data_IF_069243427614
#
_entry.id   IF_069243427614
#
_cell.length_a   1.000
_cell.length_b   1.000
_cell.length_c   1.000
_cell.angle_alpha   90.00
_cell.angle_beta   90.00
_cell.angle_gamma   90.00
#
_symmetry.space_group_name_H-M   'P 1'
#
loop_
_entity.id
_entity.type
_entity.pdbx_description
1 polymer ?
#
# COMPACT_ATOMS: atom_id res chain seq x y z
N UNK A 1 70.79 -20.87 29.59
CA UNK A 1 69.68 -20.24 28.76
C UNK A 1 70.12 -20.40 26.66
N UNK A 2 68.93 -21.17 26.26
CA UNK A 2 69.47 -21.82 24.80
C UNK A 2 67.71 -20.93 24.19
N UNK A 3 68.72 -20.65 23.32
CA UNK A 3 67.59 -20.32 21.61
C UNK A 3 67.31 -21.77 21.39
N UNK A 4 65.84 -21.62 20.23
CA UNK A 4 65.52 -22.66 19.45
C UNK A 4 64.41 -22.15 18.86
N UNK A 5 64.18 -21.52 17.34
CA UNK A 5 63.64 -21.80 16.20
C UNK A 5 61.97 -21.24 16.24
N UNK A 6 61.86 -20.79 15.34
CA UNK A 6 60.23 -20.47 14.32
C UNK A 6 59.63 -21.64 13.41
N UNK A 7 58.72 -21.85 13.06
CA UNK A 7 57.82 -21.49 12.08
C UNK A 7 56.38 -21.28 11.73
N UNK A 8 56.39 -19.95 10.53
CA UNK A 8 54.79 -19.89 10.11
C UNK A 8 54.13 -21.28 9.26
N UNK A 9 53.26 -21.19 8.51
CA UNK A 9 51.78 -20.81 8.34
C UNK A 9 51.22 -22.23 7.66
N UNK A 10 49.91 -22.27 8.50
CA UNK A 10 48.83 -22.57 7.70
C UNK A 10 47.33 -22.47 7.52
N UNK A 11 46.76 -21.91 6.32
CA UNK A 11 45.46 -21.87 5.72
C UNK A 11 44.66 -22.58 6.45
N UNK A 12 43.28 -22.13 7.08
CA UNK A 12 41.95 -23.01 7.02
C UNK A 12 41.31 -22.18 5.43
N UNK A 13 40.89 -23.57 5.04
CA UNK A 13 39.92 -23.38 3.89
C UNK A 13 38.61 -23.43 4.67
N UNK A 14 38.01 -22.73 3.74
CA UNK A 14 36.21 -22.85 3.62
C UNK A 14 35.97 -24.00 2.40
N UNK A 15 35.35 -25.35 3.46
CA UNK A 15 34.16 -25.60 2.61
C UNK A 15 32.80 -25.52 3.08
N UNK A 16 31.44 -26.35 2.55
CA UNK A 16 30.20 -25.38 2.82
C UNK A 16 29.77 -26.79 3.64
N UNK A 17 28.78 -26.36 4.49
CA UNK A 17 27.69 -26.82 5.19
C UNK A 17 26.60 -26.88 4.48
N UNK A 18 26.61 -27.86 3.07
CA UNK A 18 24.76 -28.64 3.52
C UNK A 18 23.69 -28.70 4.11
N UNK A 19 23.09 -28.17 4.21
CA UNK A 19 21.87 -29.04 5.12
C UNK A 19 20.38 -28.50 4.78
N UNK A 20 20.09 -29.36 3.85
CA UNK A 20 18.52 -30.32 3.44
C UNK A 20 17.83 -29.55 4.02
N UNK A 21 16.81 -29.06 2.30
CA UNK A 21 15.50 -29.10 2.25
C UNK A 21 14.55 -30.17 2.85
N UNK A 22 14.06 -30.40 3.84
CA UNK A 22 12.78 -30.87 3.60
C UNK A 22 11.55 -30.28 4.61
N UNK A 23 10.81 -30.53 3.73
CA UNK A 23 9.36 -30.21 3.45
C UNK A 23 8.52 -30.60 4.57
N UNK A 24 7.62 -29.37 5.42
CA UNK A 24 6.65 -29.82 6.17
C UNK A 24 5.40 -29.05 5.25
N UNK A 25 4.60 -29.49 4.56
CA UNK A 25 3.30 -29.07 4.46
C UNK A 25 2.60 -29.77 5.92
N UNK A 26 1.41 -28.49 6.20
CA UNK A 26 0.80 -28.65 7.58
C UNK A 26 -0.09 -28.06 6.74
N UNK A 27 -1.42 -28.37 6.17
CA UNK A 27 -2.30 -28.41 5.80
C UNK A 27 -3.33 -28.01 6.77
N UNK A 28 -3.54 -26.89 6.98
CA UNK A 28 -4.51 -26.07 8.07
C UNK A 28 -5.99 -26.53 7.52
N UNK A 29 -6.68 -26.91 7.72
CA UNK A 29 -8.18 -26.79 7.67
C UNK A 29 -8.75 -25.40 9.06
N UNK A 30 -8.67 -24.64 8.12
CA UNK A 30 -8.88 -23.50 8.85
C UNK A 30 -10.66 -23.42 8.80
N UNK A 31 -10.84 -24.02 9.97
CA UNK A 31 -12.55 -23.78 10.52
C UNK A 31 -12.54 -22.13 11.23
N UNK A 32 -13.46 -21.63 10.82
CA UNK A 32 -14.04 -20.23 11.06
C UNK A 32 -14.21 -20.31 12.56
N UNK A 33 -13.75 -19.85 13.35
CA UNK A 33 -13.18 -19.51 14.85
C UNK A 33 -13.27 -18.60 14.81
N UNK A 34 -14.47 -17.27 15.01
CA UNK A 34 -14.55 -15.73 15.46
C UNK A 34 -14.05 -15.66 16.65
N UNK A 35 -12.81 -15.99 17.11
CA UNK A 35 -12.41 -15.58 18.20
C UNK A 35 -12.29 -13.86 18.07
N UNK A 36 -13.56 -13.61 18.31
CA UNK A 36 -13.78 -12.23 19.35
C UNK A 36 -12.29 -11.64 20.03
N UNK A 37 -11.74 -11.16 18.96
CA UNK A 37 -10.29 -10.87 19.90
C UNK A 37 -10.55 -9.29 20.70
N UNK A 38 -10.58 -9.82 22.17
CA UNK A 38 -10.90 -8.62 23.04
C UNK A 38 -9.21 -7.81 22.73
N UNK A 39 -9.66 -6.37 22.66
CA UNK A 39 -8.33 -5.46 22.47
C UNK A 39 -7.75 -5.83 23.16
N UNK A 40 -6.44 -5.70 23.44
CA UNK A 40 -4.96 -5.72 24.77
C UNK A 40 -5.14 -4.49 24.90
N UNK A 41 -5.33 -4.49 26.64
CA UNK A 41 -5.16 -3.43 27.39
C UNK A 41 -4.02 -2.27 26.78
N UNK A 42 -4.10 -1.16 26.72
CA UNK A 42 -2.79 -0.25 26.52
C UNK A 42 -1.76 -0.38 27.35
N UNK A 43 -0.69 -1.23 26.72
CA UNK A 43 0.37 -0.89 27.56
C UNK A 43 1.74 -0.09 26.99
N UNK A 44 2.38 0.20 27.58
CA UNK A 44 3.39 1.35 27.81
C UNK A 44 4.45 0.77 26.54
N UNK A 45 4.34 1.24 25.09
CA UNK A 45 4.76 0.66 24.03
C UNK A 45 5.82 1.94 23.53
N UNK A 46 7.00 0.92 23.52
CA UNK A 46 8.26 1.47 23.31
C UNK A 46 8.54 2.59 21.71
N UNK A 47 9.28 3.05 21.12
CA UNK A 47 9.48 3.85 20.18
C UNK A 47 8.73 2.84 19.06
N UNK A 48 7.98 3.33 18.29
CA UNK A 48 7.50 2.98 16.90
C UNK A 48 8.17 2.74 16.24
N UNK A 49 8.68 1.65 15.48
CA UNK A 49 9.93 1.44 15.01
C UNK A 49 9.26 0.46 13.42
N UNK A 50 9.76 1.10 12.33
CA UNK A 50 9.62 0.82 10.97
C UNK A 50 10.49 -0.18 10.61
N UNK A 51 9.75 -1.21 10.02
CA UNK A 51 8.79 -1.84 9.16
C UNK A 51 8.39 -2.40 10.82
N UNK A 52 7.25 -2.46 11.58
CA UNK A 52 6.32 -2.81 12.78
C UNK A 52 5.86 -4.43 12.65
N UNK A 53 6.46 -4.77 13.55
CA UNK A 53 5.91 -6.82 13.58
C UNK A 53 4.62 -6.62 13.48
N UNK A 54 4.18 -5.77 13.92
CA UNK A 54 2.18 -5.76 13.84
C UNK A 54 1.84 -4.31 14.62
N UNK A 55 0.80 -4.04 13.59
CA UNK A 55 -0.20 -2.75 14.14
C UNK A 55 -1.28 -3.16 15.17
N UNK A 56 -1.10 -2.15 16.02
CA UNK A 56 -2.10 -2.39 16.83
C UNK A 56 -3.77 -1.90 16.83
N UNK A 57 -3.59 -1.08 16.25
CA UNK A 57 -5.18 -0.60 15.35
C UNK A 57 -5.40 -0.74 13.80
N UNK A 58 -6.57 -0.78 13.32
CA UNK A 58 -6.62 -0.79 12.03
C UNK A 58 -6.67 0.46 11.56
N UNK A 59 -6.15 0.60 10.03
CA UNK A 59 -5.78 1.87 9.51
C UNK A 59 -6.31 1.81 8.08
N UNK A 60 -6.99 2.96 7.88
CA UNK A 60 -7.56 3.55 6.38
C UNK A 60 -7.12 4.49 5.73
N UNK A 61 -6.39 4.11 5.03
CA UNK A 61 -5.24 5.04 3.96
C UNK A 61 -6.23 6.14 2.63
N UNK A 62 -7.05 7.46 3.15
CA UNK A 62 -7.47 8.21 1.80
C UNK A 62 -6.94 9.24 1.60
N UNK A 63 -6.56 9.16 0.11
CA UNK A 63 -6.05 10.85 -0.29
C UNK A 63 -7.65 11.46 -0.38
N UNK A 64 -7.28 12.85 -0.10
CA UNK A 64 -8.43 13.42 -0.65
C UNK A 64 -8.71 13.52 -1.78
N UNK A 65 -9.74 13.99 -2.12
CA UNK A 65 -10.78 14.33 -3.63
C UNK A 65 -10.28 15.66 -4.35
N UNK A 66 -9.78 15.35 -5.77
CA UNK A 66 -8.90 16.61 -6.28
C UNK A 66 -9.40 18.12 -5.79
N UNK A 67 -8.53 19.10 -5.54
CA UNK A 67 -8.59 20.29 -5.31
C UNK A 67 -8.97 21.48 -6.19
N UNK A 68 -9.72 22.76 -6.47
CA UNK A 68 -9.20 23.82 -7.46
C UNK A 68 -7.74 23.96 -7.73
N UNK A 69 -6.97 23.76 -7.30
CA UNK A 69 -5.55 23.75 -7.76
C UNK A 69 -5.26 22.63 -8.40
N UNK A 70 -5.57 21.60 -8.08
CA UNK A 70 -5.45 20.18 -8.86
C UNK A 70 -6.53 20.45 -10.24
N UNK A 71 -7.14 20.86 -10.89
CA UNK A 71 -8.49 20.81 -10.98
C UNK A 71 -8.06 22.25 -12.60
N UNK A 72 -7.32 23.17 -12.01
CA UNK A 72 -6.41 23.83 -12.36
C UNK A 72 -5.26 23.67 -13.05
N UNK A 73 -4.39 22.27 -12.61
CA UNK A 73 -3.63 21.85 -13.51
C UNK A 73 -2.15 22.42 -12.54
N UNK A 74 -1.81 23.06 -11.18
CA UNK A 74 -1.46 23.87 -10.39
C UNK A 74 -0.78 22.95 -9.28
N UNK A 75 0.45 22.61 -9.15
CA UNK A 75 1.35 22.19 -7.97
C UNK A 75 0.98 23.50 -6.63
N UNK A 76 0.21 22.75 -6.07
CA UNK A 76 0.08 24.07 -4.55
C UNK A 76 0.73 22.87 -3.58
N UNK A 77 1.82 23.43 -3.31
CA UNK A 77 2.15 22.72 -1.62
C UNK A 77 2.71 23.40 -0.52
N UNK A 78 2.81 24.87 -1.03
CA UNK A 78 3.22 25.74 0.17
C UNK A 78 2.34 25.56 1.32
N UNK A 79 2.39 25.28 2.41
CA UNK A 79 1.89 25.62 3.80
C UNK A 79 0.71 26.46 3.77
N UNK A 80 1.47 27.81 3.44
CA UNK A 80 0.73 29.18 3.42
C UNK A 80 -0.72 29.18 2.91
N UNK A 81 -0.95 28.33 1.76
CA UNK A 81 -1.83 28.13 0.94
C UNK A 81 -3.08 26.84 1.41
N UNK A 82 -2.54 26.05 3.01
CA UNK A 82 -2.96 25.06 2.88
C UNK A 82 -4.68 25.09 3.42
N UNK A 83 -5.00 26.20 4.13
CA UNK A 83 -6.39 26.31 4.43
C UNK A 83 -7.23 27.58 3.45
N UNK A 84 -6.90 28.00 2.32
CA UNK A 84 -7.08 28.86 1.02
C UNK A 84 -8.11 27.91 0.83
N UNK A 85 -9.32 29.16 0.19
CA UNK A 85 -10.45 28.10 -0.40
C UNK A 85 -10.13 27.30 -1.86
N UNK A 86 -9.27 27.82 -2.60
CA UNK A 86 -9.02 26.96 -3.80
C UNK A 86 -8.09 26.10 -3.65
N UNK A 87 -7.46 25.55 -2.19
CA UNK A 87 -6.95 24.60 -1.53
C UNK A 87 -8.14 23.41 -1.15
N UNK A 88 -9.37 23.67 -1.34
CA UNK A 88 -10.37 22.76 -1.06
C UNK A 88 -11.09 22.09 -2.03
N UNK A 89 -12.04 21.22 -1.87
CA UNK A 89 -12.55 19.74 -3.33
C UNK A 89 -13.06 20.74 -4.02
N UNK A 90 -12.37 20.55 -5.35
CA UNK A 90 -13.10 20.41 -6.96
C UNK A 90 -14.55 20.09 -6.48
N UNK A 91 -15.58 20.24 -7.16
CA UNK A 91 -16.56 19.54 -7.34
C UNK A 91 -16.54 18.16 -7.80
N UNK A 92 -15.49 17.89 -8.49
CA UNK A 92 -15.13 16.21 -8.75
C UNK A 92 -14.57 16.09 -7.28
N UNK A 93 -13.66 16.38 -6.68
CA UNK A 93 -13.25 16.00 -5.40
C UNK A 93 -13.82 15.75 -4.41
N UNK A 94 -15.44 16.05 -4.51
CA UNK A 94 -16.39 16.28 -3.59
C UNK A 94 -17.02 14.76 -4.07
N UNK A 95 -17.10 14.53 -5.34
CA UNK A 95 -18.16 13.41 -5.62
C UNK A 95 -16.77 12.13 -5.36
N UNK A 96 -15.53 12.29 -5.72
CA UNK A 96 -14.82 10.99 -5.51
C UNK A 96 -14.29 10.92 -3.86
N UNK A 97 -14.50 11.99 -3.14
CA UNK A 97 -14.32 11.72 -1.36
C UNK A 97 -16.15 11.04 -0.82
N UNK A 98 -16.99 11.20 -1.75
CA UNK A 98 -18.36 11.15 -1.34
C UNK A 98 -18.20 9.08 -1.95
N UNK A 99 -17.18 8.63 -2.83
CA UNK A 99 -17.35 7.64 -3.37
C UNK A 99 -16.45 6.99 -1.92
N UNK A 100 -15.12 7.43 -2.22
CA UNK A 100 -14.42 6.73 -0.84
C UNK A 100 -15.24 6.61 0.42
N UNK A 101 -15.80 7.37 1.07
CA UNK A 101 -16.88 7.30 2.05
C UNK A 101 -17.64 6.45 2.04
N UNK A 102 -18.37 6.00 0.87
CA UNK A 102 -19.61 4.83 0.36
C UNK A 102 -19.00 3.84 0.55
N UNK A 103 -17.48 3.52 -0.08
CA UNK A 103 -16.35 2.49 0.21
C UNK A 103 -15.85 2.17 1.60
N UNK A 104 -15.77 2.94 2.40
CA UNK A 104 -15.14 2.92 3.80
C UNK A 104 -16.76 1.96 4.36
N UNK A 105 -18.09 3.06 3.67
CA UNK A 105 -19.03 2.28 5.04
C UNK A 105 -19.45 0.74 4.64
N UNK A 106 -19.02 0.52 3.18
CA UNK A 106 -19.37 -0.72 2.87
C UNK A 106 -18.55 -2.01 3.20
N UNK A 107 -17.22 -1.92 3.70
CA UNK A 107 -16.18 -2.48 4.27
C UNK A 107 -16.19 -2.51 5.77
N UNK A 108 -17.19 -1.70 6.40
CA UNK A 108 -17.18 -1.68 7.59
C UNK A 108 -16.32 -0.86 8.52
N UNK A 109 -15.67 0.14 7.80
CA UNK A 109 -14.30 0.44 8.46
C UNK A 109 -14.73 1.29 9.80
N UNK A 110 -15.90 1.95 9.76
CA UNK A 110 -16.11 2.75 11.35
C UNK A 110 -17.38 1.82 11.85
N UNK A 111 -17.78 0.29 11.69
CA UNK A 111 -18.55 -0.42 12.81
C UNK A 111 -18.32 -0.52 13.95
N UNK A 112 -16.78 -0.23 14.39
CA UNK A 112 -16.67 -0.26 16.07
C UNK A 112 -16.06 1.39 16.29
N UNK A 113 -15.30 1.69 17.00
CA UNK A 113 -14.83 2.84 17.29
C UNK A 113 -13.77 3.25 16.24
N UNK A 114 -14.17 4.27 15.42
CA UNK A 114 -13.52 5.12 14.14
C UNK A 114 -12.91 6.35 14.85
N UNK A 115 -11.41 6.63 14.39
CA UNK A 115 -11.45 8.12 14.63
C UNK A 115 -10.74 8.53 13.26
N UNK A 116 -11.02 9.59 12.67
CA UNK A 116 -10.54 10.33 11.88
C UNK A 116 -9.62 11.15 11.65
N UNK A 117 -8.47 11.05 11.04
CA UNK A 117 -6.97 11.97 11.22
C UNK A 117 -6.75 13.24 9.81
N UNK A 118 -7.44 13.69 9.71
CA UNK A 118 -7.08 14.78 8.66
C UNK A 118 -5.97 15.61 8.38
N UNK A 119 -4.81 15.73 7.88
CA UNK A 119 -4.45 17.55 7.61
C UNK A 119 -5.37 18.11 7.33
N UNK A 120 -4.51 19.41 8.83
CA UNK A 120 -5.70 20.45 7.80
C UNK A 120 -5.96 21.40 6.75
N UNK A 121 -5.29 20.58 5.72
CA UNK A 121 -5.51 20.97 4.36
C UNK A 121 -7.24 21.47 4.46
N UNK A 122 -7.81 22.33 3.41
CA UNK A 122 -8.96 22.63 3.46
C UNK A 122 -9.70 21.19 2.57
N UNK A 123 -8.69 21.00 1.42
CA UNK A 123 -9.44 19.72 1.07
C UNK A 123 -9.54 18.34 1.99
N UNK A 124 -8.52 18.24 2.80
CA UNK A 124 -8.78 16.94 3.37
C UNK A 124 -9.62 16.61 4.79
N UNK A 125 -9.77 18.19 5.45
CA UNK A 125 -10.38 18.31 6.18
C UNK A 125 -11.89 18.05 5.72
N UNK A 126 -12.32 18.54 4.45
CA UNK A 126 -13.83 18.73 3.91
C UNK A 126 -13.88 17.20 3.35
N UNK A 127 -12.99 16.62 3.15
CA UNK A 127 -12.98 14.84 2.56
C UNK A 127 -13.63 14.53 4.39
N UNK A 128 -12.88 14.46 5.17
CA UNK A 128 -13.01 13.98 6.52
C UNK A 128 -14.58 14.50 7.08
N UNK A 129 -14.84 15.57 6.76
CA UNK A 129 -16.25 15.84 7.30
C UNK A 129 -17.25 15.07 6.23
N UNK A 130 -17.14 14.80 4.98
CA UNK A 130 -17.78 13.68 4.29
C UNK A 130 -17.71 12.31 4.52
N UNK A 131 -16.66 11.69 4.81
CA UNK A 131 -16.08 10.66 5.02
C UNK A 131 -17.38 10.64 6.77
N UNK A 132 -17.20 11.35 7.78
CA UNK A 132 -17.76 11.66 8.84
C UNK A 132 -19.40 11.03 8.87
N UNK A 133 -19.85 12.23 7.84
CA UNK A 133 -21.31 12.29 7.70
C UNK A 133 -22.01 10.77 7.13
N UNK A 134 -20.69 10.35 6.02
CA UNK A 134 -21.78 8.99 4.78
C UNK A 134 -21.52 8.09 6.50
N UNK A 135 -20.62 7.74 7.42
CA UNK A 135 -20.24 6.56 8.26
C UNK A 135 -21.21 6.63 9.60
N UNK A 136 -21.65 7.83 9.89
CA UNK A 136 -21.95 8.05 11.20
C UNK A 136 -21.09 8.43 12.22
N UNK A 137 -19.92 8.67 11.88
CA UNK A 137 -18.91 9.62 12.90
C UNK A 137 -19.12 10.68 13.44
N UNK A 138 -19.07 10.95 14.49
CA UNK A 138 -19.61 12.20 15.01
C UNK A 138 -18.05 13.21 14.97
N UNK A 139 -18.22 14.54 14.86
CA UNK A 139 -17.26 15.95 14.69
C UNK A 139 -15.92 15.34 15.47
N UNK A 140 -16.51 15.15 17.05
CA UNK A 140 -15.55 14.78 18.09
C UNK A 140 -14.52 14.04 17.59
N UNK A 141 -14.96 12.59 16.84
CA UNK A 141 -13.88 12.03 16.48
C UNK A 141 -12.83 12.02 15.29
N UNK A 142 -13.33 13.45 14.91
CA UNK A 142 -12.48 14.11 13.84
C UNK A 142 -10.78 15.29 14.55
N UNK A 143 -9.71 14.51 14.14
CA UNK A 143 -8.48 14.87 14.76
C UNK A 143 -7.40 15.92 14.16
N UNK A 144 -7.76 17.04 13.99
CA UNK A 144 -7.37 17.74 12.95
C UNK A 144 -5.34 17.82 13.22
N UNK A 145 -4.63 17.27 12.28
CA UNK A 145 -3.38 17.05 12.25
C UNK A 145 -2.69 18.13 11.26
N UNK A 146 -1.83 18.72 12.02
CA UNK A 146 -1.50 20.30 11.36
C UNK A 146 -0.09 20.39 11.29
N UNK A 147 1.04 19.12 10.89
CA UNK A 147 2.13 19.65 10.58
C UNK A 147 2.53 17.74 9.71
N UNK A 148 2.37 16.69 10.23
CA UNK A 148 3.07 15.32 9.68
C UNK A 148 2.74 14.94 8.57
N UNK A 149 0.77 15.36 8.26
CA UNK A 149 0.21 15.08 7.02
C UNK A 149 0.10 16.32 6.14
N UNK A 150 0.90 17.40 5.97
CA UNK A 150 1.02 18.32 5.03
C UNK A 150 1.63 17.83 3.98
N UNK A 151 0.80 18.28 2.96
CA UNK A 151 1.29 18.10 1.57
C UNK A 151 2.96 17.95 1.67
N UNK A 152 3.99 16.93 0.75
CA UNK A 152 5.12 16.99 0.01
C UNK A 152 5.50 18.17 0.13
N UNK A 153 6.32 19.17 0.36
CA UNK A 153 7.15 20.02 -0.40
C UNK A 153 7.60 19.96 -1.49
N UNK A 154 7.64 20.58 -2.69
CA UNK A 154 7.89 20.50 -3.46
C UNK A 154 8.85 21.59 -4.22
N UNK A 155 9.54 22.70 -3.26
CA UNK A 155 10.17 23.69 -3.43
C UNK A 155 9.87 24.36 -5.15
N UNK A 156 10.97 24.41 -5.68
CA UNK A 156 10.96 25.27 -6.98
C UNK A 156 9.73 24.72 -8.01
N UNK A 157 9.57 23.34 -7.51
CA UNK A 157 7.92 23.04 -8.50
C UNK A 157 6.32 23.76 -7.71
N UNK A 158 6.65 24.59 -7.09
CA UNK A 158 5.61 25.45 -6.83
C UNK A 158 5.10 26.40 -7.34
N UNK A 159 3.57 26.05 -7.78
CA UNK A 159 3.06 27.14 -9.33
C UNK A 159 3.66 26.44 -10.32
N UNK A 160 4.04 25.43 -10.61
CA UNK A 160 4.33 24.67 -12.38
C UNK A 160 3.24 24.02 -12.27
N UNK A 161 2.87 23.51 -13.69
CA UNK A 161 1.89 22.59 -14.34
C UNK A 161 2.24 21.23 -13.28
N UNK A 162 0.98 21.14 -13.06
CA UNK A 162 0.84 19.07 -12.19
C UNK A 162 1.70 17.94 -13.30
N UNK A 163 1.95 18.03 -14.64
CA UNK A 163 2.85 17.48 -15.26
C UNK A 163 4.07 16.88 -14.71
N UNK A 164 4.53 18.40 -14.25
CA UNK A 164 6.09 18.41 -14.01
C UNK A 164 6.18 17.65 -12.75
N UNK A 165 5.81 17.19 -11.89
CA UNK A 165 5.43 16.50 -10.81
C UNK A 165 6.08 14.79 -11.40
N UNK A 166 5.92 14.55 -12.23
CA UNK A 166 6.65 13.00 -12.80
C UNK A 166 8.12 13.53 -12.74
N UNK A 167 8.84 14.19 -13.32
CA UNK A 167 10.32 14.55 -12.70
C UNK A 167 10.58 14.60 -11.98
N UNK A 168 9.78 14.94 -10.30
CA UNK A 168 10.38 14.54 -9.25
C UNK A 168 10.15 13.20 -8.49
N UNK A 169 8.99 12.55 -9.37
CA UNK A 169 8.89 10.82 -9.18
C UNK A 169 10.06 10.27 -10.11
N UNK A 170 10.55 10.47 -11.15
CA UNK A 170 11.78 9.90 -11.55
C UNK A 170 13.67 10.22 -11.13
N UNK A 171 13.44 11.29 -9.98
CA UNK A 171 14.19 11.62 -9.64
C UNK A 171 14.24 11.08 -7.90
N UNK A 172 13.38 10.40 -7.71
CA UNK A 172 13.26 9.85 -6.11
C UNK A 172 13.10 8.58 -6.33
N UNK A 173 13.19 7.63 -7.78
CA UNK A 173 13.86 6.56 -8.08
C UNK A 173 15.20 6.40 -7.68
N UNK A 174 16.08 7.50 -8.02
CA UNK A 174 17.24 7.09 -8.31
C UNK A 174 17.71 7.16 -6.57
N UNK A 175 17.22 8.14 -5.87
CA UNK A 175 17.44 8.18 -3.93
C UNK A 175 16.36 9.25 -3.77
N UNK A 176 15.58 8.10 -2.13
CA UNK A 176 14.86 9.03 -1.75
C UNK A 176 15.46 9.94 -1.05
N UNK A 177 16.39 10.21 -0.72
CA UNK A 177 17.13 11.60 -0.37
C UNK A 177 17.26 12.79 -0.82
N UNK A 178 17.29 12.60 -2.26
CA UNK A 178 16.76 13.94 -3.83
C UNK A 178 15.68 14.51 -2.90
N UNK A 179 16.11 16.16 -2.36
CA UNK A 179 15.32 17.08 -2.14
C UNK A 179 14.83 18.10 -3.78
N UNK A 180 13.84 18.05 -4.14
CA UNK A 180 13.40 19.45 -5.05
C UNK A 180 14.46 20.45 -4.98
N UNK A 181 14.55 21.06 -5.93
CA UNK A 181 15.42 22.18 -5.85
C UNK A 181 14.42 23.59 -4.82
N UNK A 182 15.37 24.04 -4.15
CA UNK A 182 14.81 25.12 -3.17
C UNK A 182 13.89 25.98 -3.79
N UNK A 183 13.39 27.19 -3.19
CA UNK A 183 12.34 28.40 -3.83
C UNK A 183 12.21 29.66 -2.81
N UNK A 184 12.63 30.62 -2.80
CA UNK A 184 12.25 32.02 -1.73
C UNK A 184 11.39 32.09 -1.26
N UNK A 185 9.89 31.33 -1.58
CA UNK A 185 8.58 31.57 -1.29
C UNK A 185 8.33 31.35 0.36
N UNK A 186 8.92 30.36 0.55
CA UNK A 186 9.18 29.87 1.96
C UNK A 186 8.24 28.23 1.94
N UNK A 187 8.39 27.70 0.51
CA UNK A 187 7.78 26.33 0.12
C UNK A 187 8.97 25.73 0.61
N UNK A 188 8.91 24.49 1.25
CA UNK A 188 9.70 23.60 1.82
C UNK A 188 9.74 22.45 0.51
N UNK A 189 11.43 22.05 0.55
CA UNK A 189 11.66 20.93 -0.82
C UNK A 189 11.90 19.97 0.29
N UNK A 190 11.12 18.82 0.43
CA UNK A 190 11.30 17.40 1.37
C UNK A 190 11.70 16.36 0.53
N UNK A 191 12.29 15.71 0.81
CA UNK A 191 12.93 14.08 0.08
C UNK A 191 11.97 13.28 0.26
N UNK A 192 11.96 11.90 0.04
CA UNK A 192 10.96 11.11 0.43
C UNK A 192 11.11 10.80 1.51
N UNK A 193 12.86 10.82 2.20
CA UNK A 193 13.24 9.89 3.35
C UNK A 193 12.96 11.38 4.45
N UNK A 194 12.26 12.33 4.28
CA UNK A 194 11.87 13.47 4.95
C UNK A 194 10.41 13.28 5.39
N UNK A 195 9.72 12.89 4.47
CA UNK A 195 8.21 12.74 4.09
C UNK A 195 8.51 11.25 5.33
N UNK A 196 9.18 10.58 5.09
CA UNK A 196 8.86 8.88 5.72
C UNK A 196 9.41 9.17 7.27
N UNK A 197 10.53 10.37 7.18
CA UNK A 197 10.13 10.45 8.90
C UNK A 197 9.29 11.02 9.72
N UNK A 198 8.48 11.95 8.78
CA UNK A 198 7.03 12.63 9.45
C UNK A 198 5.87 11.60 10.05
N UNK A 199 5.85 10.96 8.95
CA UNK A 199 4.74 9.63 9.21
C UNK A 199 4.83 8.67 9.74
N UNK A 200 6.48 8.49 9.96
CA UNK A 200 6.86 7.31 11.12
C UNK A 200 6.68 7.97 12.18
N UNK A 201 6.77 9.69 12.44
CA UNK A 201 6.44 10.04 13.92
C UNK A 201 4.99 10.16 14.13
N UNK A 202 4.03 10.41 12.72
CA UNK A 202 2.78 10.43 13.33
C UNK A 202 2.27 9.46 13.52
N UNK A 203 2.62 7.81 12.66
CA UNK A 203 2.60 6.66 13.61
C UNK A 203 2.57 6.01 15.02
N UNK A 204 3.98 6.74 15.39
CA UNK A 204 4.30 6.43 16.58
C UNK A 204 3.37 7.26 17.49
N UNK A 205 2.76 8.41 17.76
CA UNK A 205 1.30 9.37 17.83
C UNK A 205 0.29 8.08 17.53
N UNK A 206 -0.41 7.31 17.11
CA UNK A 206 -1.30 6.90 16.86
C UNK A 206 -1.32 5.66 17.81
N UNK A 207 -0.33 4.61 17.02
CA UNK A 207 -0.28 3.21 18.19
C UNK A 207 -0.08 3.64 19.39
N UNK A 208 0.63 4.69 19.96
CA UNK A 208 0.78 5.30 21.18
C UNK A 208 -0.76 5.98 22.17
N UNK A 209 -1.26 6.30 21.07
CA UNK A 209 -2.87 6.87 21.52
C UNK A 209 -4.24 6.24 21.60
N UNK A 210 -4.14 5.27 20.43
CA UNK A 210 -5.06 4.04 20.45
C UNK A 210 -4.85 3.28 19.86
N UNK A 211 -5.83 2.04 20.60
CA UNK A 211 -5.52 0.54 20.92
C UNK A 211 -7.17 -0.23 20.90
N UNK A 212 -6.81 -0.86 19.70
CA UNK A 212 -7.43 -1.37 18.74
C UNK A 212 -8.90 -0.89 18.15
N UNK A 213 -8.57 0.50 18.04
CA UNK A 213 -9.11 1.32 17.25
C UNK A 213 -9.03 1.32 15.85
N UNK A 214 -10.18 1.82 14.98
CA UNK A 214 -10.26 2.07 13.58
C UNK A 214 -9.70 3.95 13.42
N UNK A 215 -8.81 3.96 12.48
CA UNK A 215 -7.86 5.27 12.23
C UNK A 215 -7.85 5.37 10.56
N UNK A 216 -8.79 6.37 10.55
CA UNK A 216 -8.86 6.90 9.18
C UNK A 216 -7.92 7.64 8.49
N UNK A 217 -6.68 7.96 7.74
CA UNK A 217 -5.71 9.06 7.66
C UNK A 217 -6.14 9.85 6.56
N UNK A 218 -6.63 10.50 6.50
CA UNK A 218 -6.69 11.75 5.35
C UNK A 218 -5.63 12.32 5.09
N UNK A 219 -4.83 12.46 3.74
CA UNK A 219 -3.98 13.02 2.99
C UNK A 219 -4.10 14.17 2.32
N UNK A 220 -3.99 15.10 2.03
CA UNK A 220 -4.23 16.22 0.60
C UNK A 220 -3.51 15.21 -0.80
N UNK A 221 -2.42 14.79 -0.80
CA UNK A 221 -1.85 14.22 -1.39
C UNK A 221 -1.38 12.39 -0.99
N UNK A 222 -0.90 11.85 -2.48
CA UNK A 222 -0.19 10.46 -2.52
C UNK A 222 0.77 10.15 -1.76
N UNK A 223 1.85 11.05 -1.59
CA UNK A 223 3.43 11.12 -1.40
C UNK A 223 3.16 11.06 0.23
N UNK A 224 2.24 11.34 0.97
CA UNK A 224 2.36 10.50 2.34
C UNK A 224 1.80 9.50 2.63
N UNK A 225 1.12 9.06 2.31
CA UNK A 225 0.12 7.86 2.22
C UNK A 225 0.92 6.42 1.48
N UNK A 226 1.54 6.85 0.24
CA UNK A 226 2.17 5.78 -0.65
C UNK A 226 4.16 5.48 0.28
N UNK A 227 4.54 6.69 1.08
CA UNK A 227 5.47 6.54 1.75
C UNK A 227 5.55 5.42 3.00
N UNK A 228 4.02 6.22 3.76
CA UNK A 228 3.72 5.48 4.82
C UNK A 228 3.44 3.86 4.64
N UNK A 229 3.16 3.76 3.69
CA UNK A 229 2.86 2.22 3.15
C UNK A 229 3.60 1.15 2.69
N UNK A 230 4.94 2.27 1.86
CA UNK A 230 6.26 1.97 1.66
C UNK A 230 7.15 1.45 3.21
N UNK A 231 7.17 2.24 4.31
CA UNK A 231 7.40 1.74 5.48
C UNK A 231 6.93 0.94 6.28
N UNK A 232 5.38 0.58 6.15
CA UNK A 232 4.87 -0.27 6.97
C UNK A 232 5.13 -1.93 6.53
N UNK A 233 5.26 -1.86 4.83
CA UNK A 233 5.55 -3.20 4.71
C UNK A 233 7.21 -3.66 4.33
N UNK A 234 7.48 -2.58 4.49
CA UNK A 234 8.99 -2.53 4.69
C UNK A 234 9.71 -2.65 2.82
N UNK A 235 9.12 -1.71 2.37
CA UNK A 235 9.68 -1.58 0.65
C UNK A 235 10.92 -0.93 1.04
N UNK A 236 11.66 -0.58 -0.20
CA UNK A 236 12.67 0.52 -0.53
C UNK A 236 11.77 1.85 -1.19
N UNK A 237 12.34 2.90 -0.23
CA UNK A 237 11.64 3.86 -0.28
C UNK A 237 11.59 4.81 -1.43
N UNK A 238 12.85 4.13 -2.61
CA UNK A 238 12.83 4.58 -4.24
C UNK A 238 11.51 3.71 -5.03
N UNK A 239 10.70 2.83 -4.46
CA UNK A 239 9.71 2.29 -5.02
C UNK A 239 8.33 2.59 -4.38
N UNK A 240 8.67 3.75 -3.74
CA UNK A 240 6.89 4.29 -2.97
C UNK A 240 6.04 4.53 -4.24
N UNK A 241 6.54 4.93 -5.16
CA UNK A 241 5.36 5.56 -6.18
C UNK A 241 5.23 4.33 -7.00
N UNK A 242 5.67 3.16 -7.26
CA UNK A 242 5.40 2.33 -8.21
C UNK A 242 4.31 0.68 -7.65
N UNK A 243 4.59 0.81 -6.06
CA UNK A 243 4.38 -0.34 -5.33
C UNK A 243 2.50 -0.18 -5.04
N UNK A 244 2.10 0.76 -5.18
CA UNK A 244 0.68 0.62 -5.02
C UNK A 244 -0.08 0.48 -6.29
N UNK A 245 -0.11 1.40 -7.35
CA UNK A 245 -0.39 1.34 -8.63
C UNK A 245 -0.43 -0.07 -9.55
N UNK A 246 0.84 -0.60 -9.57
CA UNK A 246 1.39 -2.06 -10.30
C UNK A 246 0.27 -2.98 -9.04
N UNK A 247 0.71 -3.12 -7.61
CA UNK A 247 0.05 -4.55 -7.19
C UNK A 247 -1.68 -4.37 -7.20
N UNK A 248 -1.95 -2.99 -7.17
CA UNK A 248 -3.36 -3.27 -7.43
C UNK A 248 -4.04 -3.34 -9.01
N UNK A 249 -2.72 -3.20 -9.86
CA UNK A 249 -3.52 -3.26 -11.23
C UNK A 249 -3.19 -4.21 -11.46
N UNK A 250 -2.05 -5.00 -11.10
CA UNK A 250 -1.76 -6.34 -11.38
C UNK A 250 -2.64 -7.43 -10.49
N UNK A 251 -3.12 -7.27 -9.14
CA UNK A 251 -4.04 -7.82 -9.05
C UNK A 251 -5.43 -8.07 -8.82
N UNK A 252 -6.10 -6.66 -9.92
CA UNK A 252 -7.37 -6.72 -10.25
C UNK A 252 -7.32 -7.39 -11.37
N UNK A 253 -6.22 -7.17 -12.62
CA UNK A 253 -6.45 -7.63 -13.84
C UNK A 253 -6.36 -9.32 -13.77
N UNK A 254 -5.35 -9.92 -12.86
CA UNK A 254 -5.17 -11.24 -12.28
C UNK A 254 -6.87 -11.66 -11.67
N UNK A 255 -7.18 -11.12 -10.69
CA UNK A 255 -8.55 -11.52 -10.51
C UNK A 255 -9.65 -11.42 -10.97
N UNK A 256 -9.70 -10.44 -12.99
CA UNK A 256 -10.79 -10.84 -13.56
C UNK A 256 -10.11 -11.56 -14.99
N UNK A 257 -8.77 -11.90 -14.89
CA UNK A 257 -8.24 -12.89 -15.74
C UNK A 257 -9.22 -14.38 -15.15
N UNK A 258 -8.47 -14.32 -13.73
CA UNK A 258 -8.93 -16.12 -13.23
C UNK A 258 -10.11 -16.09 -13.30
N UNK A 259 -11.51 -15.56 -13.07
CA UNK A 259 -12.82 -15.09 -12.72
C UNK A 259 -12.91 -15.62 -14.28
N UNK A 260 -12.57 -15.05 -15.23
CA UNK A 260 -13.30 -15.33 -16.85
C UNK A 260 -12.44 -16.69 -16.99
N UNK A 261 -11.72 -16.74 -17.09
CA UNK A 261 -10.94 -18.39 -17.81
C UNK A 261 -11.55 -19.43 -16.83
N UNK A 262 -11.65 -19.61 -15.44
CA UNK A 262 -12.45 -20.34 -14.66
C UNK A 262 -13.74 -20.31 -15.13
N UNK A 263 -14.27 -19.60 -15.47
CA UNK A 263 -15.92 -19.64 -16.05
C UNK A 263 -16.14 -20.18 -17.07
N UNK A 264 -15.43 -19.79 -18.30
CA UNK A 264 -15.61 -20.12 -19.44
C UNK A 264 -15.03 -21.66 -19.26
N UNK A 265 -14.08 -22.03 -18.69
CA UNK A 265 -13.38 -23.12 -18.82
C UNK A 265 -14.38 -24.68 -17.92
N UNK A 266 -15.23 -24.08 -17.10
CA UNK A 266 -16.45 -24.56 -16.51
C UNK A 266 -17.20 -25.27 -17.18
N UNK A 267 -17.79 -23.63 -18.06
CA UNK A 267 -18.82 -23.79 -19.42
C UNK A 267 -18.33 -24.55 -20.52
N UNK A 268 -17.42 -24.32 -20.93
CA UNK A 268 -16.94 -25.33 -21.75
C UNK A 268 -16.99 -27.29 -21.43
N UNK A 269 -16.64 -27.27 -19.98
CA UNK A 269 -16.40 -28.89 -19.75
C UNK A 269 -17.72 -29.08 -19.17
N UNK A 270 -18.58 -28.67 -18.50
CA UNK A 270 -19.95 -29.22 -18.22
C UNK A 270 -20.81 -29.36 -19.40
N UNK A 271 -20.35 -28.32 -20.58
CA UNK A 271 -21.31 -28.36 -21.89
C UNK A 271 -20.79 -29.83 -22.93
N UNK A 272 -19.14 -30.24 -22.71
CA UNK A 272 -18.64 -31.30 -23.22
C UNK A 272 -19.15 -32.86 -22.90
N UNK A 273 -19.23 -32.92 -21.52
CA UNK A 273 -19.54 -34.20 -20.88
C UNK A 273 -20.80 -34.20 -21.15
N UNK A 274 -21.87 -33.12 -21.26
CA UNK A 274 -23.05 -33.53 -21.56
C UNK A 274 -23.37 -34.11 -23.27
N UNK A 275 -22.99 -33.34 -24.01
CA UNK A 275 -22.32 -33.54 -25.16
C UNK A 275 -22.24 -35.33 -25.32
N UNK A 276 -20.86 -35.74 -24.57
CA UNK A 276 -19.98 -37.01 -24.55
C UNK A 276 -21.08 -38.02 -24.35
N UNK A 277 -22.00 -37.83 -23.14
CA UNK A 277 -23.01 -38.29 -22.58
C UNK A 277 -24.18 -38.65 -23.81
N UNK A 278 -24.18 -37.89 -24.36
CA UNK A 278 -25.80 -38.07 -25.64
C UNK A 278 -25.37 -38.41 -27.21
N UNK A 279 -24.07 -38.17 -27.41
CA UNK A 279 -23.62 -38.38 -28.64
C UNK A 279 -22.26 -39.16 -28.96
N UNK A 280 -21.65 -39.27 -27.48
CA UNK A 280 -20.32 -39.98 -27.93
C UNK A 280 -18.93 -39.20 -28.00
N UNK A 281 -18.20 -39.39 -27.59
CA UNK A 281 -16.63 -38.76 -27.88
C UNK A 281 -16.24 -38.78 -29.23
N UNK A 282 -15.77 -37.68 -29.42
CA UNK A 282 -14.97 -37.58 -31.09
C UNK A 282 -13.78 -36.63 -30.52
N UNK A 283 -13.25 -36.52 -31.38
CA UNK A 283 -12.18 -35.38 -31.69
C UNK A 283 -11.84 -33.88 -31.09
N UNK A 284 -12.91 -33.61 -31.78
CA UNK A 284 -13.19 -32.39 -30.86
C UNK A 284 -13.79 -32.55 -29.14
N UNK A 285 -14.14 -33.25 -28.80
CA UNK A 285 -15.14 -33.50 -27.21
C UNK A 285 -13.41 -33.32 -26.48
N UNK A 286 -11.79 -34.00 -27.33
CA UNK A 286 -10.86 -34.65 -27.03
C UNK A 286 -10.18 -32.98 -26.95
N UNK A 287 -10.40 -32.38 -28.04
CA UNK A 287 -9.76 -30.97 -27.89
C UNK A 287 -10.17 -29.97 -26.61
N UNK A 288 -11.06 -30.47 -26.45
CA UNK A 288 -12.33 -29.51 -25.74
C UNK A 288 -11.68 -29.77 -23.64
N UNK A 289 -11.39 -31.49 -24.04
CA UNK A 289 -10.63 -31.29 -22.78
C UNK A 289 -9.42 -30.63 -22.55
N UNK A 290 -8.72 -31.13 -23.44
CA UNK A 290 -7.29 -30.68 -23.76
C UNK A 290 -6.84 -29.24 -22.88
N UNK A 291 -7.98 -28.54 -23.86
CA UNK A 291 -8.11 -26.70 -23.60
C UNK A 291 -8.42 -26.41 -22.72
N UNK A 292 -9.42 -26.77 -22.08
CA UNK A 292 -9.79 -26.76 -20.55
C UNK A 292 -8.26 -27.17 -19.47
N UNK A 293 -7.78 -28.44 -19.90
CA UNK A 293 -6.97 -28.69 -19.04
C UNK A 293 -5.37 -27.39 -19.07
N UNK A 294 -5.01 -27.60 -20.52
CA UNK A 294 -4.23 -26.23 -20.69
C UNK A 294 -4.43 -24.81 -19.96
N UNK A 295 -5.65 -24.35 -19.98
CA UNK A 295 -6.56 -23.37 -18.94
C UNK A 295 -5.98 -23.12 -17.50
N UNK A 296 -6.03 -24.42 -17.08
CA UNK A 296 -5.71 -24.32 -15.39
C UNK A 296 -4.06 -24.41 -15.25
N UNK A 297 -3.28 -25.00 -16.21
CA UNK A 297 -1.88 -25.02 -16.59
C UNK A 297 -1.41 -23.77 -16.70
N UNK A 298 -2.01 -23.08 -17.57
CA UNK A 298 -1.56 -21.49 -17.77
C UNK A 298 -1.98 -20.78 -16.73
N UNK A 299 -2.77 -20.82 -15.59
CA UNK A 299 -3.52 -20.17 -14.70
C UNK A 299 -2.19 -20.37 -13.83
N UNK A 300 -1.79 -22.03 -13.24
CA UNK A 300 -0.94 -22.30 -12.32
C UNK A 300 0.19 -21.83 -12.27
N UNK A 301 0.75 -21.76 -13.84
CA UNK A 301 2.26 -21.26 -14.53
C UNK A 301 2.17 -19.53 -13.96
N UNK A 302 0.75 -18.91 -14.73
CA UNK A 302 0.61 -17.71 -14.02
C UNK A 302 0.79 -17.12 -12.64
N UNK A 303 0.61 -17.90 -11.97
CA UNK A 303 -0.06 -17.47 -10.62
C UNK A 303 1.79 -17.84 -9.72
N UNK A 304 2.47 -18.85 -10.18
CA UNK A 304 3.73 -19.24 -9.87
C UNK A 304 4.88 -18.20 -10.42
N UNK A 305 4.49 -17.91 -11.53
CA UNK A 305 4.96 -16.46 -12.25
C UNK A 305 5.23 -15.13 -11.16
N UNK A 306 3.71 -14.73 -10.78
CA UNK A 306 3.52 -13.87 -10.31
C UNK A 306 3.99 -13.58 -8.31
N UNK A 307 4.23 -15.44 -8.25
CA UNK A 307 4.94 -15.15 -6.58
C UNK A 307 6.43 -15.08 -6.63
N UNK A 308 7.19 -15.99 -8.11
CA UNK A 308 8.29 -15.10 -7.93
C UNK A 308 8.32 -13.81 -8.24
N UNK A 309 7.86 -13.38 -8.70
CA UNK A 309 8.08 -11.63 -9.81
C UNK A 309 7.64 -10.57 -7.48
N UNK A 310 6.58 -11.19 -6.58
CA UNK A 310 6.64 -10.88 -6.08
C UNK A 310 7.80 -11.27 -4.81
N UNK A 311 8.41 -12.58 -4.66
CA UNK A 311 9.60 -12.90 -4.05
C UNK A 311 10.64 -11.91 -4.52
N UNK A 312 11.08 -11.70 -6.11
CA UNK A 312 11.86 -10.80 -6.12
C UNK A 312 11.14 -9.42 -5.83
N UNK A 313 10.36 -9.02 -6.24
CA UNK A 313 9.91 -7.65 -5.58
C UNK A 313 10.72 -7.13 -4.30
N UNK A 314 10.09 -8.46 -3.21
CA UNK A 314 10.12 -7.76 -1.78
C UNK A 314 11.97 -8.48 -1.08
N UNK A 315 12.28 -9.44 -2.19
CA UNK A 315 13.53 -9.74 -1.65
C UNK A 315 14.66 -9.06 -1.76
N UNK A 316 14.76 -7.87 -2.92
CA UNK A 316 15.60 -7.09 -3.28
C UNK A 316 15.80 -5.66 -1.98
N UNK A 317 16.04 -6.41 -0.44
CA UNK A 317 17.38 -6.00 0.20
C UNK A 317 17.25 -6.85 1.38
N UNK A 318 18.87 -7.82 0.90
CA UNK A 318 19.42 -8.07 1.73
C UNK A 318 20.63 -7.50 1.40
#
# INVERSE_FOLDING_TARGET
MPTVSSPNPHHIFLHPIHHSRRAFLLLTLAAPFVLHRRPLAAGARGLFRMPPARLANRYFLVRAGESEYESAGVVRTNPVAKTAMDSGLSPEGARQAARAALELKMIGACDDSCWIWPSITQRSYQAAEIIASVNGVDRSHIVPEYSFLDARGLGAFEGRSLGSIAEVYESDGISPNIKPPPIDDGTPNESVEDVFVRVTQLMSILETQYSGDTVIIVSPDSDNLTVLQAGLVGLDLRRYCLAVNIIAFVYSAFQILAYLLISASSAAASRNDVWVSRFGGDEFTHMINASVAMAFLAFIAIAVSSIISAYNLFSWNI
#
